data_IF_977014849670
#
_entry.id   IF_977014849670
#
_cell.length_a   1.000
_cell.length_b   1.000
_cell.length_c   1.000
_cell.angle_alpha   90.00
_cell.angle_beta   90.00
_cell.angle_gamma   90.00
#
_symmetry.space_group_name_H-M   'P 1'
#
loop_
_entity.id
_entity.type
_entity.pdbx_description
1 polymer ?
#
# COMPACT_ATOMS: atom_id res chain seq x y z
N UNK A 1 20.62 -2.71 21.58
CA UNK A 1 20.35 -1.17 22.46
C UNK A 1 19.14 -0.64 22.09
N UNK A 2 18.30 -1.24 21.76
CA UNK A 2 16.68 -0.51 22.53
C UNK A 2 16.79 1.03 21.54
N UNK A 3 17.65 1.42 20.90
CA UNK A 3 17.94 2.67 20.69
C UNK A 3 17.12 2.81 19.14
N UNK A 4 16.27 3.98 18.59
CA UNK A 4 15.70 4.29 17.14
C UNK A 4 17.05 5.04 16.84
N UNK A 5 16.83 4.94 15.48
CA UNK A 5 17.66 6.08 14.55
C UNK A 5 17.22 6.37 13.01
N UNK A 6 17.43 7.31 12.39
CA UNK A 6 16.53 7.37 11.02
C UNK A 6 17.24 6.50 9.72
N UNK A 7 16.64 6.21 9.35
CA UNK A 7 17.17 5.02 8.14
C UNK A 7 16.37 5.62 7.00
N UNK A 8 15.64 6.76 6.93
CA UNK A 8 14.87 7.22 5.44
C UNK A 8 13.55 7.81 5.55
N UNK A 9 13.11 8.27 4.22
CA UNK A 9 11.55 8.78 4.25
C UNK A 9 11.15 8.26 2.48
N UNK A 10 10.30 8.45 3.07
CA UNK A 10 9.19 8.36 1.50
C UNK A 10 9.19 9.76 1.17
N UNK A 11 9.74 9.52 -0.45
CA UNK A 11 9.56 11.11 -1.11
C UNK A 11 8.07 11.45 -1.47
N UNK A 12 6.55 10.23 -1.32
CA UNK A 12 5.45 10.52 -1.19
C UNK A 12 4.97 10.95 0.26
N UNK A 13 3.70 9.72 0.72
CA UNK A 13 3.27 10.15 1.82
C UNK A 13 3.76 8.46 2.86
N UNK A 14 3.42 8.95 3.95
CA UNK A 14 3.51 7.50 4.73
C UNK A 14 1.52 7.39 4.71
N UNK A 15 1.21 5.82 5.21
CA UNK A 15 -0.10 4.86 4.95
C UNK A 15 -0.15 4.76 6.77
N UNK A 16 -1.57 4.40 7.21
CA UNK A 16 -1.56 3.32 8.27
C UNK A 16 -2.50 2.26 7.89
N UNK A 17 -1.69 1.40 8.12
CA UNK A 17 -2.35 -0.38 7.32
C UNK A 17 -2.56 -0.68 6.15
N UNK A 18 -0.93 -0.03 5.78
CA UNK A 18 -0.77 -1.22 4.21
C UNK A 18 0.02 -2.20 4.71
N UNK A 19 -0.29 -3.31 4.00
CA UNK A 19 0.51 -4.41 3.95
C UNK A 19 1.64 -4.41 3.77
N UNK A 20 2.64 -5.28 4.78
CA UNK A 20 4.35 -5.05 4.25
C UNK A 20 4.84 -6.71 4.23
N UNK A 21 5.97 -6.60 3.00
CA UNK A 21 6.36 -8.15 2.63
C UNK A 21 7.88 -7.51 2.67
N UNK A 22 8.40 -8.43 2.89
CA UNK A 22 10.17 -8.04 2.42
C UNK A 22 10.70 -9.67 1.89
N UNK A 23 11.45 -9.28 0.91
CA UNK A 23 12.17 -10.44 0.72
C UNK A 23 13.70 -10.06 -0.18
N UNK A 24 14.77 -10.49 0.55
CA UNK A 24 15.88 -9.99 0.51
C UNK A 24 16.20 -8.59 0.86
N UNK A 25 16.97 -7.66 -0.29
CA UNK A 25 16.85 -6.17 -0.16
C UNK A 25 16.07 -5.53 -0.42
N UNK A 26 14.75 -6.29 -1.17
CA UNK A 26 13.41 -5.33 -1.54
C UNK A 26 12.38 -5.27 -0.23
N UNK A 27 11.63 -4.45 -0.18
CA UNK A 27 10.40 -4.39 0.88
C UNK A 27 9.35 -3.94 0.25
N UNK A 28 7.94 -4.00 0.01
CA UNK A 28 6.93 -3.49 -0.02
C UNK A 28 5.57 -3.05 0.07
N UNK A 29 5.81 -1.77 0.09
CA UNK A 29 4.17 -1.48 1.43
C UNK A 29 2.97 -0.85 0.36
N UNK A 30 2.26 -1.91 0.73
CA UNK A 30 0.98 -2.22 -0.15
C UNK A 30 -0.14 -1.29 0.27
N UNK A 31 -0.88 -0.27 -0.39
CA UNK A 31 -1.84 0.23 0.00
C UNK A 31 -1.79 1.11 1.22
N UNK A 32 -2.58 0.89 2.18
CA UNK A 32 -3.23 1.58 3.51
C UNK A 32 -4.15 2.80 2.80
N UNK A 33 -4.40 3.67 4.47
CA UNK A 33 -4.70 4.93 4.87
C UNK A 33 -3.88 5.84 4.53
N UNK A 34 -4.25 6.48 3.41
CA UNK A 34 -3.63 8.03 3.28
C UNK A 34 -4.19 9.21 4.93
N UNK A 35 -5.24 9.07 5.09
CA UNK A 35 -5.97 9.64 5.94
C UNK A 35 -7.30 8.53 6.61
N UNK A 36 -7.72 9.31 7.77
CA UNK A 36 -9.04 8.58 8.09
C UNK A 36 -10.09 8.48 7.42
N UNK A 37 -10.66 7.50 6.71
CA UNK A 37 -11.47 7.10 5.69
C UNK A 37 -11.38 6.97 4.14
N UNK A 38 -9.84 7.30 3.65
CA UNK A 38 -9.29 7.56 2.18
C UNK A 38 -8.10 7.09 1.95
N UNK A 39 -8.31 5.76 1.34
CA UNK A 39 -7.03 4.37 1.12
C UNK A 39 -6.56 4.87 0.03
N UNK A 40 -5.33 4.58 -0.03
CA UNK A 40 -4.16 4.63 -1.59
C UNK A 40 -4.54 3.17 -2.16
N UNK A 41 -4.09 3.17 -3.08
CA UNK A 41 -3.93 1.94 -4.61
C UNK A 41 -2.80 1.96 -4.58
N UNK A 42 -1.69 2.90 -4.03
CA UNK A 42 0.04 2.79 -4.05
C UNK A 42 0.46 1.39 -3.54
N UNK A 43 1.34 1.16 -4.56
CA UNK A 43 2.23 0.11 -4.67
C UNK A 43 4.12 0.87 -4.17
N UNK A 44 4.90 1.32 -3.16
CA UNK A 44 5.67 1.19 -2.76
C UNK A 44 6.78 0.27 -2.75
N UNK A 45 8.25 0.50 -3.58
CA UNK A 45 9.05 -0.75 -2.80
C UNK A 45 9.80 0.13 -2.46
N UNK A 46 10.47 -0.34 -1.55
CA UNK A 46 12.37 -0.22 -0.59
C UNK A 46 13.10 -0.84 -1.39
N UNK A 47 14.43 -0.17 -2.33
CA UNK A 47 15.24 -0.86 -2.40
C UNK A 47 16.24 -0.86 -2.08
N UNK A 48 16.90 -2.00 -0.74
CA UNK A 48 18.25 -1.44 -0.54
C UNK A 48 19.79 -2.30 -0.96
N UNK A 49 19.19 -2.75 -2.42
CA UNK A 49 20.67 -3.44 -2.97
C UNK A 49 21.61 -2.94 -3.35
N UNK A 50 21.44 -1.56 -3.05
CA UNK A 50 22.83 -0.32 -3.40
C UNK A 50 23.03 0.21 -1.99
N UNK A 51 24.54 1.16 -2.52
CA UNK A 51 24.96 1.99 -1.01
C UNK A 51 23.80 2.73 -0.47
N UNK A 52 22.39 3.42 -1.14
CA UNK A 52 21.66 4.23 -0.63
C UNK A 52 20.08 3.34 -0.77
N UNK A 53 19.39 3.83 0.58
CA UNK A 53 17.96 3.27 0.03
C UNK A 53 16.95 3.92 -1.60
N UNK A 54 16.73 3.11 -1.86
CA UNK A 54 16.30 3.85 -3.34
C UNK A 54 14.37 3.24 -2.74
N UNK A 55 13.70 4.52 -3.31
CA UNK A 55 12.03 4.35 -3.37
C UNK A 55 11.76 4.69 -4.52
N UNK A 56 10.92 3.67 -5.21
CA UNK A 56 10.03 3.51 -6.25
C UNK A 56 8.95 3.27 -6.28
N UNK A 57 7.67 3.89 -7.14
CA UNK A 57 6.58 3.88 -6.96
C UNK A 57 6.32 2.52 -8.07
N UNK A 58 5.55 1.54 -7.74
CA UNK A 58 4.95 0.69 -8.90
C UNK A 58 3.55 0.78 -9.70
N UNK A 59 3.18 -0.15 -10.15
CA UNK A 59 2.03 -0.18 -10.52
C UNK A 59 1.03 -0.17 -9.40
N UNK A 60 -0.16 0.46 -9.32
CA UNK A 60 -1.41 0.36 -8.25
C UNK A 60 -2.22 -0.68 -8.20
N UNK A 61 -2.54 -0.95 -7.31
CA UNK A 61 -3.57 -2.43 -6.88
C UNK A 61 -4.67 -1.92 -5.94
N UNK A 62 -5.71 -2.49 -7.04
CA UNK A 62 -7.06 -2.28 -5.61
C UNK A 62 -7.81 -1.06 -5.88
N UNK A 63 -6.84 -0.35 -7.03
CA UNK A 63 -7.43 0.79 -8.04
C UNK A 63 -9.09 1.02 -8.21
N UNK A 64 -9.73 1.80 -7.74
CA UNK A 64 -9.20 3.60 -7.10
C UNK A 64 -9.27 3.60 -6.17
N UNK A 65 -9.79 3.38 -5.38
CA UNK A 65 -10.12 3.44 -3.86
C UNK A 65 -8.98 2.65 -3.08
N UNK A 66 -8.45 1.81 -3.24
CA UNK A 66 -7.61 1.21 -2.04
C UNK A 66 -8.19 0.68 -0.90
N UNK A 67 -7.11 0.06 -0.63
CA UNK A 67 -7.49 -0.90 0.84
C UNK A 67 -6.85 -0.82 1.60
N UNK A 68 -7.32 -1.22 3.10
CA UNK A 68 -6.10 -1.04 4.47
C UNK A 68 -6.48 -2.59 5.46
N UNK A 69 -5.37 -3.00 6.06
CA UNK A 69 -5.28 -4.20 6.76
C UNK A 69 -5.41 -5.39 5.89
N UNK A 70 -4.94 -5.03 4.40
CA UNK A 70 -4.68 -6.20 3.88
C UNK A 70 -3.57 -7.07 4.12
N UNK A 71 -3.64 -8.53 3.19
CA UNK A 71 -2.44 -9.37 3.94
C UNK A 71 -1.94 -9.37 2.77
N UNK A 72 -0.54 -9.57 2.86
CA UNK A 72 0.46 -9.51 1.99
C UNK A 72 1.61 -10.76 2.17
N UNK A 73 2.16 -11.63 0.81
CA UNK A 73 3.41 -12.50 0.92
C UNK A 73 3.86 -12.39 -0.49
N UNK A 74 4.57 -13.22 -0.44
CA UNK A 74 5.43 -14.28 -1.77
C UNK A 74 5.10 -15.30 -1.57
N UNK A 75 4.46 -15.86 -2.87
CA UNK A 75 5.18 -17.04 -3.40
C UNK A 75 5.46 -17.71 -4.86
N UNK A 76 6.28 -18.33 -4.74
CA UNK A 76 7.40 -18.50 -6.12
C UNK A 76 7.33 -17.07 -6.59
N UNK A 77 8.23 -16.57 -5.99
CA UNK A 77 8.62 -15.45 -6.70
C UNK A 77 7.59 -13.95 -6.83
N UNK A 78 6.75 -14.33 -6.37
CA UNK A 78 5.38 -13.67 -6.82
C UNK A 78 4.68 -12.79 -5.62
N UNK A 79 4.82 -11.85 -5.75
CA UNK A 79 3.97 -11.08 -4.37
C UNK A 79 2.42 -11.21 -4.82
N UNK A 80 1.92 -11.36 -3.62
CA UNK A 80 0.65 -11.37 -2.92
C UNK A 80 0.12 -10.60 -2.47
N UNK A 81 -1.20 -10.20 -2.78
CA UNK A 81 -1.85 -9.01 -1.87
C UNK A 81 -3.02 -9.12 -2.10
N UNK A 82 -3.83 -9.58 -0.54
CA UNK A 82 -5.15 -10.26 -0.39
C UNK A 82 -6.21 -9.66 0.34
N UNK A 83 -7.56 -9.36 0.09
CA UNK A 83 -8.26 -8.84 1.36
C UNK A 83 -7.84 -7.24 1.57
N UNK A 84 -8.29 -7.03 2.69
CA UNK A 84 -8.32 -5.50 2.96
C UNK A 84 -10.02 -4.88 3.19
N UNK A 85 -9.80 -4.09 3.37
CA UNK A 85 -11.28 -3.09 3.46
C UNK A 85 -11.34 -1.82 3.32
N UNK A 86 -12.34 -1.20 2.32
CA UNK A 86 -12.22 0.07 2.14
C UNK A 86 -13.37 0.54 1.76
N UNK A 87 -13.87 1.90 1.21
CA UNK A 87 -15.24 2.84 0.84
C UNK A 87 -15.01 3.03 0.18
N UNK A 88 -15.55 2.50 -1.40
CA UNK A 88 -15.86 2.58 -2.63
C UNK A 88 -16.65 3.63 -3.09
N UNK A 89 -15.99 4.27 -3.93
CA UNK A 89 -16.25 5.84 -4.72
C UNK A 89 -15.33 7.13 -3.42
N UNK A 90 -14.44 6.19 -2.42
CA UNK A 90 -13.88 7.51 -1.19
C UNK A 90 -13.21 8.63 -2.08
N UNK A 91 -12.27 7.61 -3.13
CA UNK A 91 -11.19 8.39 -3.90
C UNK A 91 -11.87 9.48 -4.69
N UNK A 92 -13.00 8.80 -5.28
CA UNK A 92 -13.41 10.29 -6.42
C UNK A 92 -14.30 11.22 -5.40
N UNK A 93 -14.85 10.99 -4.37
CA UNK A 93 -15.23 12.04 -3.46
C UNK A 93 -13.89 13.29 -2.97
N UNK A 94 -13.04 12.39 -2.64
CA UNK A 94 -11.80 13.23 -2.38
C UNK A 94 -11.51 14.17 -3.57
N UNK A 95 -11.38 13.55 -4.69
CA UNK A 95 -10.62 14.29 -5.83
C UNK A 95 -11.74 15.45 -6.00
N UNK A 96 -13.12 15.40 -5.69
CA UNK A 96 -13.98 16.12 -6.27
C UNK A 96 -14.28 16.85 -4.61
N UNK A 97 -13.08 17.13 -3.94
CA UNK A 97 -12.88 18.10 -3.06
C UNK A 97 -13.64 18.01 -1.96
N UNK A 98 -14.34 17.03 -1.47
CA UNK A 98 -14.89 16.20 -0.04
C UNK A 98 -14.17 15.56 0.75
N UNK A 99 -13.68 16.28 1.94
CA UNK A 99 -12.40 16.21 2.57
C UNK A 99 -12.90 14.90 3.87
N UNK A 100 -14.21 14.56 3.96
CA UNK A 100 -14.72 13.84 4.86
C UNK A 100 -15.28 12.32 3.52
N UNK A 101 -14.67 12.18 2.95
CA UNK A 101 -14.18 11.39 1.51
C UNK A 101 -15.57 9.90 2.11
N UNK A 102 -15.51 9.64 2.75
CA UNK A 102 -16.37 8.10 3.12
C UNK A 102 -17.54 8.84 4.01
N UNK A 103 -18.13 9.57 3.74
CA UNK A 103 -19.09 10.41 4.74
C UNK A 103 -20.56 9.40 3.77
N UNK A 104 -21.23 8.49 4.63
CA UNK A 104 -22.26 8.56 3.88
C UNK A 104 -22.19 6.90 3.43
N UNK A 105 -20.56 6.63 3.29
CA UNK A 105 -20.50 5.34 2.55
C UNK A 105 -20.63 3.93 3.91
N UNK A 106 -20.69 3.00 2.86
CA UNK A 106 -20.36 1.79 3.97
C UNK A 106 -18.91 0.91 3.78
N UNK A 107 -18.38 0.69 4.66
CA UNK A 107 -17.00 0.05 4.43
C UNK A 107 -17.12 -1.44 3.97
N UNK A 108 -16.90 -1.83 3.22
CA UNK A 108 -16.30 -3.19 2.42
C UNK A 108 -15.11 -3.73 2.67
N UNK A 109 -15.85 -5.23 2.54
CA UNK A 109 -14.29 -5.98 2.47
C UNK A 109 -14.20 -6.19 1.33
N UNK A 110 -12.26 -6.10 0.88
CA UNK A 110 -12.49 -6.39 -0.46
C UNK A 110 -12.17 -7.26 -0.62
N UNK A 111 -13.05 -8.98 -1.59
CA UNK A 111 -12.74 -10.05 -1.57
C UNK A 111 -10.98 -10.19 -2.12
N UNK A 112 -10.29 -11.55 -1.57
CA UNK A 112 -9.14 -11.90 -2.11
C UNK A 112 -8.83 -11.10 -3.46
N UNK A 113 -8.34 -10.42 -3.85
CA UNK A 113 -7.45 -10.36 -5.26
C UNK A 113 -5.96 -11.08 -5.05
N UNK A 114 -5.44 -11.57 -5.85
CA UNK A 114 -4.19 -12.13 -6.13
C UNK A 114 -3.68 -11.63 -7.53
N UNK A 115 -2.47 -9.93 -6.78
CA UNK A 115 -1.89 -9.69 -7.83
C UNK A 115 -0.50 -10.23 -7.72
N UNK A 116 -0.29 -11.03 -8.35
CA UNK A 116 1.05 -11.59 -8.99
C UNK A 116 1.98 -10.30 -9.86
N UNK A 117 3.18 -9.70 -9.32
CA UNK A 117 4.14 -8.94 -9.85
C UNK A 117 4.95 -9.98 -10.29
N UNK A 118 5.19 -10.42 -11.40
CA UNK A 118 6.28 -11.34 -12.41
C UNK A 118 6.88 -10.55 -12.59
N UNK A 119 8.10 -10.99 -11.96
CA UNK A 119 9.23 -10.01 -12.49
C UNK A 119 10.64 -9.94 -11.57
N UNK A 120 10.66 -10.03 -10.19
CA UNK A 120 11.35 -9.72 -9.39
C UNK A 120 12.60 -10.59 -9.34
N UNK A 121 13.15 -10.56 -10.21
CA UNK A 121 14.51 -11.27 -10.62
C UNK A 121 15.65 -9.70 -10.41
#
# INVERSE_FOLDING_TARGET
TQQWSYAGESPWYGTAGAAVVNKGDKTWLINGEAKPGLRTDAVFELDFTGNNLKWNKLAPVSSPDGVAGGFAGISNDSLIFAGGAGFKGSRENYQNGKNYAHEGLKNHIALIFIFGITGMG
#
